data_IF_574414736698
#
_entry.id   IF_574414736698
#
_cell.length_a   1.000
_cell.length_b   1.000
_cell.length_c   1.000
_cell.angle_alpha   90.00
_cell.angle_beta   90.00
_cell.angle_gamma   90.00
#
_symmetry.space_group_name_H-M   'P 1'
#
loop_
_entity.id
_entity.type
_entity.pdbx_description
1 polymer ?
#
# COMPACT_ATOMS: atom_id res chain seq x y z
N UNK A 1 -0.90 -19.26 5.56
CA UNK A 1 0.40 -19.43 4.65
C UNK A 1 0.91 -20.61 3.91
N UNK A 2 0.14 -20.81 2.78
CA UNK A 2 0.66 -22.52 1.80
C UNK A 2 0.22 -21.85 0.41
N UNK A 3 0.17 -20.16 0.20
CA UNK A 3 -0.17 -20.03 -1.36
C UNK A 3 1.45 -19.67 -2.21
N UNK A 4 2.30 -18.91 -1.53
CA UNK A 4 3.55 -19.17 -1.89
C UNK A 4 4.17 -20.05 -2.13
N UNK A 5 4.16 -21.64 -1.32
CA UNK A 5 4.68 -22.69 -1.48
C UNK A 5 4.02 -23.20 -2.69
N UNK A 6 2.96 -23.35 -3.15
CA UNK A 6 1.98 -23.85 -4.37
C UNK A 6 2.63 -23.41 -5.26
N UNK A 7 2.67 -21.76 -5.04
CA UNK A 7 3.36 -20.84 -6.80
C UNK A 7 4.80 -21.23 -6.96
N UNK A 8 5.83 -21.35 -6.19
CA UNK A 8 6.99 -22.06 -6.34
C UNK A 8 7.43 -23.03 -6.77
N UNK A 9 6.27 -24.06 -5.73
CA UNK A 9 6.02 -25.57 -7.12
C UNK A 9 5.84 -25.60 -8.13
N UNK A 10 4.93 -24.68 -8.79
CA UNK A 10 4.30 -24.36 -10.34
C UNK A 10 5.27 -23.64 -11.26
N UNK A 11 6.17 -23.08 -10.29
CA UNK A 11 6.72 -22.05 -11.09
C UNK A 11 8.14 -22.11 -11.24
N UNK A 12 8.81 -22.45 -9.97
CA UNK A 12 10.36 -22.48 -10.25
C UNK A 12 10.44 -24.38 -10.42
N UNK A 13 9.98 -24.93 -9.76
CA UNK A 13 10.10 -26.61 -9.97
C UNK A 13 9.55 -27.05 -11.03
N UNK A 14 8.47 -26.58 -11.80
CA UNK A 14 8.01 -27.05 -12.86
C UNK A 14 8.46 -27.04 -14.06
N UNK A 15 8.60 -28.50 -14.92
CA UNK A 15 9.39 -28.61 -15.82
C UNK A 15 9.59 -27.64 -17.30
N UNK A 16 9.14 -26.54 -17.52
CA UNK A 16 8.87 -26.11 -18.61
C UNK A 16 8.19 -24.83 -18.53
N UNK A 17 8.82 -23.76 -17.74
CA UNK A 17 8.16 -21.95 -17.70
C UNK A 17 9.48 -21.54 -18.11
N UNK A 18 9.18 -20.61 -18.80
CA UNK A 18 10.59 -19.73 -18.94
C UNK A 18 10.21 -18.48 -18.81
N UNK A 19 10.80 -17.76 -17.98
CA UNK A 19 10.35 -16.28 -17.27
C UNK A 19 11.49 -15.46 -18.77
N UNK A 20 10.48 -14.67 -19.01
CA UNK A 20 11.45 -13.33 -19.82
C UNK A 20 10.53 -12.17 -19.51
N UNK A 21 11.55 -11.46 -19.89
CA UNK A 21 11.46 -9.74 -19.67
C UNK A 21 10.79 -9.61 -20.96
N UNK A 22 9.65 -8.96 -20.50
CA UNK A 22 8.89 -8.13 -21.56
C UNK A 22 8.67 -6.62 -21.26
N UNK A 23 8.20 -5.81 -22.36
CA UNK A 23 8.17 -4.31 -22.08
C UNK A 23 6.74 -4.16 -22.08
N UNK A 24 6.17 -2.73 -21.58
CA UNK A 24 4.87 -2.39 -21.97
C UNK A 24 4.09 -3.05 -22.83
N UNK A 25 2.61 -3.89 -22.23
CA UNK A 25 1.47 -4.57 -22.77
C UNK A 25 0.75 -3.36 -23.25
N UNK A 26 -0.03 -3.33 -24.85
CA UNK A 26 -1.24 -2.15 -24.85
C UNK A 26 -2.31 -3.15 -24.54
N UNK A 27 -3.02 -2.09 -23.27
CA UNK A 27 -3.86 -2.60 -22.62
C UNK A 27 -5.47 -3.65 -23.63
N UNK A 28 -5.15 -2.93 -24.60
CA UNK A 28 -6.68 -3.51 -25.68
C UNK A 28 -5.95 -4.50 -25.82
N UNK A 29 -4.93 -4.64 -27.00
CA UNK A 29 -4.53 -6.09 -27.69
C UNK A 29 -4.01 -7.43 -26.07
N UNK A 30 -3.33 -6.90 -25.49
CA UNK A 30 -2.75 -7.29 -24.27
C UNK A 30 -0.95 -7.89 -25.35
N UNK A 31 -0.80 -7.62 -26.47
CA UNK A 31 0.35 -7.78 -27.51
C UNK A 31 1.49 -6.39 -26.46
N UNK A 32 3.05 -7.30 -26.87
CA UNK A 32 4.02 -6.37 -26.57
C UNK A 32 3.91 -5.34 -27.44
N UNK A 33 3.69 -3.93 -27.11
CA UNK A 33 3.86 -3.11 -27.50
C UNK A 33 5.49 -2.20 -27.79
N UNK A 34 5.78 -2.12 -29.05
CA UNK A 34 7.27 -1.49 -30.05
C UNK A 34 8.08 -0.51 -28.95
N UNK A 35 7.56 -0.28 -27.69
CA UNK A 35 8.59 0.62 -26.91
C UNK A 35 9.92 -0.16 -26.57
N UNK A 36 10.70 0.93 -26.41
CA UNK A 36 12.19 0.87 -25.74
C UNK A 36 12.39 -0.51 -25.19
N UNK A 37 13.48 -1.96 -25.01
CA UNK A 37 13.51 -1.96 -23.72
C UNK A 37 13.50 -1.79 -22.94
N UNK A 38 12.79 -1.60 -21.91
CA UNK A 38 12.83 -0.96 -20.68
C UNK A 38 13.84 -1.66 -19.89
N UNK A 39 14.68 -1.12 -19.13
CA UNK A 39 15.81 -1.06 -18.32
C UNK A 39 15.44 -1.94 -17.17
N UNK A 40 15.19 -3.19 -16.51
CA UNK A 40 14.18 -3.45 -15.42
C UNK A 40 15.41 -3.18 -13.93
N UNK A 41 15.99 -2.21 -13.05
CA UNK A 41 16.50 -2.27 -12.10
C UNK A 41 15.56 -2.71 -11.32
N UNK A 42 15.66 -4.25 -10.65
CA UNK A 42 15.27 -5.13 -9.81
C UNK A 42 15.68 -3.89 -8.18
N UNK A 43 16.39 -3.23 -8.28
CA UNK A 43 17.15 -2.32 -6.91
C UNK A 43 16.02 -1.62 -6.53
N UNK A 44 15.57 -1.00 -7.38
CA UNK A 44 14.76 0.63 -7.69
C UNK A 44 12.98 0.16 -7.46
N UNK A 45 13.32 -1.04 -8.54
CA UNK A 45 11.40 -1.49 -8.11
C UNK A 45 11.01 -2.06 -6.83
N UNK A 46 11.97 -2.50 -6.10
CA UNK A 46 12.30 -2.94 -4.80
C UNK A 46 12.06 -1.79 -3.85
N UNK A 47 12.60 -0.59 -4.25
CA UNK A 47 12.95 0.24 -3.03
C UNK A 47 11.57 1.17 -3.55
N UNK A 48 11.23 1.37 -4.86
CA UNK A 48 9.73 2.33 -4.97
C UNK A 48 8.80 0.60 -4.02
N UNK A 49 8.68 -0.38 -4.05
CA UNK A 49 7.50 -0.65 -3.68
C UNK A 49 7.58 -0.65 -1.90
N UNK A 50 8.81 -1.12 -1.85
CA UNK A 50 9.06 -0.85 -0.24
C UNK A 50 8.94 0.44 0.18
N UNK A 51 8.93 1.72 -0.59
CA UNK A 51 8.60 3.27 -0.17
C UNK A 51 7.41 3.05 0.34
N UNK A 52 7.07 4.07 1.37
CA UNK A 52 5.87 4.45 1.74
C UNK A 52 5.12 4.83 0.87
N UNK A 53 4.10 3.87 0.65
CA UNK A 53 2.94 4.06 -0.20
C UNK A 53 2.30 5.49 -0.52
N UNK A 54 3.02 5.74 -1.83
CA UNK A 54 3.09 7.02 -2.61
C UNK A 54 1.87 7.46 -3.25
N UNK A 55 0.85 6.51 -3.04
CA UNK A 55 -0.69 6.65 -3.55
C UNK A 55 -1.56 7.03 -1.97
N UNK A 56 -0.74 7.43 -0.37
CA UNK A 56 -1.37 8.30 0.36
C UNK A 56 -1.53 10.09 -0.11
N UNK A 57 -2.02 10.24 -0.99
CA UNK A 57 -2.10 12.13 -1.21
C UNK A 57 -2.47 12.38 -0.09
N UNK A 58 -1.53 13.62 0.13
CA UNK A 58 -2.71 14.40 0.96
C UNK A 58 -3.26 15.78 0.67
N UNK A 59 -4.59 15.01 -0.16
CA UNK A 59 -5.66 15.59 -0.78
C UNK A 59 -6.40 14.93 -0.46
N UNK A 60 -7.86 15.74 -0.12
CA UNK A 60 -8.79 15.14 0.77
C UNK A 60 -9.85 14.16 -0.73
N UNK A 61 -10.20 13.14 -0.18
CA UNK A 61 -11.05 12.06 -0.98
C UNK A 61 -11.73 13.12 -1.66
N UNK A 62 -12.52 12.99 -2.47
CA UNK A 62 -13.77 13.77 -3.30
C UNK A 62 -15.05 13.02 -2.66
N UNK A 63 -15.05 12.05 -2.44
CA UNK A 63 -16.09 11.70 -1.63
C UNK A 63 -16.14 10.65 -0.18
N UNK A 64 -15.72 11.40 0.97
CA UNK A 64 -15.30 10.36 1.84
C UNK A 64 -16.62 9.86 2.57
N UNK A 65 -16.27 8.83 2.85
CA UNK A 65 -17.35 8.28 3.62
C UNK A 65 -17.14 7.58 4.67
N UNK A 66 -16.88 7.76 6.12
CA UNK A 66 -17.08 9.15 6.39
C UNK A 66 -15.94 9.77 6.47
N UNK A 67 -16.25 11.52 6.85
CA UNK A 67 -15.04 12.40 7.17
C UNK A 67 -14.66 12.00 8.15
N UNK A 68 -12.98 12.11 9.05
CA UNK A 68 -13.24 11.42 10.29
C UNK A 68 -11.94 12.87 10.87
N UNK A 69 -12.31 12.98 11.89
CA UNK A 69 -10.74 13.85 12.57
C UNK A 69 -10.31 13.14 13.89
N UNK A 70 -9.06 13.03 13.85
CA UNK A 70 -8.43 12.28 15.10
C UNK A 70 -7.94 13.48 15.77
N UNK A 71 -7.92 13.54 17.24
CA UNK A 71 -7.01 14.36 18.21
C UNK A 71 -6.55 13.43 19.28
N UNK A 72 -5.15 13.44 19.83
CA UNK A 72 -4.99 12.72 20.50
C UNK A 72 -3.98 13.22 21.35
N UNK A 73 -4.08 13.59 22.54
CA UNK A 73 -3.76 14.58 23.85
C UNK A 73 -3.08 13.91 25.01
N UNK A 74 -1.75 14.08 24.78
CA UNK A 74 -0.84 13.92 25.98
C UNK A 74 -0.05 14.90 26.94
N UNK A 75 -0.44 14.93 28.04
CA UNK A 75 0.22 15.59 29.04
C UNK A 75 -0.04 15.22 30.73
N UNK A 76 1.29 15.61 31.55
CA UNK A 76 1.98 15.12 32.22
C UNK A 76 1.20 16.06 33.79
N UNK A 77 0.39 15.14 34.77
CA UNK A 77 -0.70 15.65 35.67
C UNK A 77 0.02 15.30 37.09
N UNK A 78 0.51 15.94 37.98
CA UNK A 78 1.16 15.62 38.92
C UNK A 78 2.03 14.57 38.94
N UNK A 79 3.13 14.80 37.89
CA UNK A 79 3.99 13.70 37.43
C UNK A 79 3.69 12.18 36.87
N UNK A 80 2.25 12.09 36.79
CA UNK A 80 1.91 10.89 35.98
C UNK A 80 1.76 11.71 34.76
N UNK A 81 1.82 10.60 33.34
CA UNK A 81 1.47 10.82 32.06
C UNK A 81 0.06 10.65 32.11
N UNK A 82 -0.44 11.23 31.26
CA UNK A 82 -2.08 10.99 30.44
C UNK A 82 -2.22 11.19 29.49
N UNK A 83 -2.93 10.18 28.58
CA UNK A 83 -2.77 9.96 27.45
C UNK A 83 -4.23 9.54 26.73
N UNK A 84 -4.72 10.43 25.80
CA UNK A 84 -6.53 9.96 25.88
C UNK A 84 -6.33 10.44 24.53
N UNK A 85 -7.59 9.66 23.73
CA UNK A 85 -7.49 10.37 21.75
C UNK A 85 -9.21 10.37 22.32
N UNK A 86 -9.35 11.03 20.70
CA UNK A 86 -10.98 10.64 20.16
C UNK A 86 -10.87 10.35 18.85
N UNK A 87 -12.13 9.97 18.19
CA UNK A 87 -12.26 9.89 16.63
C UNK A 87 -13.34 10.40 16.57
N UNK A 88 -13.48 11.08 15.80
CA UNK A 88 -14.92 12.19 15.20
C UNK A 88 -15.26 12.56 14.00
N UNK A 89 -16.54 12.03 13.89
CA UNK A 89 -16.93 12.78 12.44
C UNK A 89 -18.07 13.98 12.59
N UNK A 90 -18.39 13.98 11.03
CA UNK A 90 -19.34 15.43 11.21
C UNK A 90 -21.07 14.88 11.82
N UNK A 91 -20.78 13.12 11.92
CA UNK A 91 -22.30 12.92 12.41
C UNK A 91 -21.73 12.95 14.26
N UNK A 92 -20.73 12.91 14.66
CA UNK A 92 -20.65 12.99 15.88
C UNK A 92 -19.07 12.21 16.66
N UNK A 93 -19.64 11.55 17.72
CA UNK A 93 -17.77 11.23 18.39
C UNK A 93 -18.42 9.56 18.06
N UNK A 94 -17.29 9.08 17.32
CA UNK A 94 -17.27 7.76 16.81
C UNK A 94 -16.91 6.48 18.11
N UNK A 95 -15.18 6.97 18.62
CA UNK A 95 -14.71 6.69 19.69
C UNK A 95 -13.73 7.78 20.40
N UNK A 96 -13.58 7.71 22.08
CA UNK A 96 -12.72 7.94 22.75
C UNK A 96 -12.68 7.45 24.30
N UNK A 97 -11.04 7.95 24.17
CA UNK A 97 -10.09 7.08 25.39
C UNK A 97 -9.40 8.09 26.18
N UNK A 98 -9.46 8.08 27.28
CA UNK A 98 -8.83 8.83 28.63
C UNK A 98 -6.95 8.58 28.70
#
# INVERSE_FOLDING_TARGET
>A
DNHLLKYQALLLEGPMLRLCTFGTLNLDTFLPHNEEKIEHNCQQVIAQTYATRGDHLEVPLTDPNPNLYTDGRSFVEKGLQKVGYAVVSDNGILESNP
#
